data_IF_983504839924
#
_entry.id   IF_983504839924
#
_cell.length_a   1.000
_cell.length_b   1.000
_cell.length_c   1.000
_cell.angle_alpha   90.00
_cell.angle_beta   90.00
_cell.angle_gamma   90.00
#
_symmetry.space_group_name_H-M   'P 1'
#
loop_
_entity.id
_entity.type
_entity.pdbx_description
1 polymer ?
#
# COMPACT_ATOMS: atom_id res chain seq x y z
N UNK A 1 9.87 10.27 7.71
CA UNK A 1 10.22 8.79 6.52
C UNK A 1 9.12 7.76 7.38
N UNK A 2 8.36 6.86 6.86
CA UNK A 2 7.84 5.54 6.91
C UNK A 2 8.51 5.18 7.32
N UNK A 3 7.68 3.83 8.47
CA UNK A 3 8.85 2.64 8.79
C UNK A 3 10.05 3.44 10.57
N UNK A 4 9.59 4.45 10.90
CA UNK A 4 10.64 4.68 11.82
C UNK A 4 10.50 4.41 13.41
N UNK A 5 9.04 4.38 13.57
CA UNK A 5 8.06 3.43 14.64
C UNK A 5 8.68 2.00 14.21
N UNK A 6 8.34 1.51 13.30
CA UNK A 6 8.74 -0.02 13.19
C UNK A 6 10.02 -0.66 13.91
N UNK A 7 11.28 0.44 13.13
CA UNK A 7 12.50 0.51 13.23
C UNK A 7 12.78 0.73 15.06
N UNK A 8 12.09 1.65 15.38
CA UNK A 8 12.65 1.89 16.96
C UNK A 8 11.92 0.49 17.67
N UNK A 9 10.90 -0.10 17.24
CA UNK A 9 10.17 -1.16 18.06
C UNK A 9 11.28 -2.40 17.85
N UNK A 10 12.03 -2.70 16.51
CA UNK A 10 12.80 -3.69 16.76
C UNK A 10 14.07 -3.61 17.00
N UNK A 11 14.91 -2.28 16.93
CA UNK A 11 15.54 -2.37 18.23
C UNK A 11 15.27 -2.76 19.68
N UNK A 12 14.40 -2.65 20.08
CA UNK A 12 13.80 -2.95 21.25
C UNK A 12 13.73 -4.74 21.45
N UNK A 13 13.44 -5.12 20.64
CA UNK A 13 12.80 -6.75 20.39
C UNK A 13 13.96 -7.52 19.68
N UNK A 14 15.38 -7.03 19.30
CA UNK A 14 16.45 -7.68 18.65
C UNK A 14 16.04 -8.24 17.42
N UNK A 15 16.46 -9.58 17.62
CA UNK A 15 16.15 -10.70 16.44
C UNK A 15 14.95 -11.50 16.51
N UNK A 16 14.29 -11.37 17.77
CA UNK A 16 13.15 -11.99 17.47
C UNK A 16 11.85 -11.83 16.27
N UNK A 17 11.07 -12.24 16.08
CA UNK A 17 10.00 -12.06 15.05
C UNK A 17 9.18 -11.55 16.51
N UNK A 18 8.13 -10.38 15.62
CA UNK A 18 6.97 -10.19 16.14
C UNK A 18 6.03 -10.53 15.67
N UNK A 19 5.32 -11.32 16.93
CA UNK A 19 3.59 -12.02 16.05
C UNK A 19 2.70 -11.27 15.64
N UNK A 20 1.93 -11.73 14.14
CA UNK A 20 0.71 -10.88 13.77
C UNK A 20 0.18 -12.34 13.77
N UNK A 21 -1.48 -11.28 14.02
CA UNK A 21 -2.37 -12.08 13.58
C UNK A 21 -4.00 -11.32 12.65
N UNK A 22 -4.20 -11.98 11.47
CA UNK A 22 -5.17 -11.57 11.06
C UNK A 22 -6.38 -11.36 11.55
N UNK A 23 -7.16 -10.45 11.29
CA UNK A 23 -8.97 -10.93 11.53
C UNK A 23 -9.33 -12.26 10.70
N UNK A 24 -10.67 -12.09 11.14
CA UNK A 24 -11.61 -13.05 9.91
C UNK A 24 -11.87 -12.36 8.65
N UNK A 25 -11.68 -11.10 8.95
CA UNK A 25 -11.95 -10.07 7.64
C UNK A 25 -10.63 -9.55 6.97
N UNK A 26 -9.24 -10.25 7.49
CA UNK A 26 -8.36 -9.98 6.12
C UNK A 26 -7.28 -8.96 7.00
N UNK A 27 -7.83 -8.22 7.75
CA UNK A 27 -7.56 -6.82 8.18
C UNK A 27 -6.17 -7.53 9.23
N UNK A 28 -5.29 -6.67 9.65
CA UNK A 28 -4.53 -6.96 10.82
C UNK A 28 -4.70 -6.50 11.83
N UNK A 29 -5.20 -7.29 13.03
CA UNK A 29 -5.92 -6.94 14.13
C UNK A 29 -5.76 -7.63 15.43
N UNK A 30 -3.74 -6.74 15.50
CA UNK A 30 -2.91 -7.06 16.71
C UNK A 30 -2.66 -5.97 16.93
N UNK A 31 -1.87 -5.66 18.26
CA UNK A 31 -0.83 -4.94 19.14
C UNK A 31 0.25 -4.22 18.22
N UNK A 32 0.47 -5.22 17.22
CA UNK A 32 1.84 -4.93 15.89
C UNK A 32 1.28 -4.15 15.05
N UNK A 33 -0.50 -4.42 14.47
CA UNK A 33 -1.04 -3.94 13.41
C UNK A 33 -0.01 -2.59 12.83
N UNK A 34 -0.11 -1.30 13.54
CA UNK A 34 0.45 -0.70 13.17
C UNK A 34 1.72 -0.19 12.59
N UNK A 35 2.82 -0.96 13.47
CA UNK A 35 4.49 -1.37 13.06
C UNK A 35 4.37 -1.89 11.72
N UNK A 36 3.58 -3.04 11.87
CA UNK A 36 3.55 -4.28 10.14
C UNK A 36 3.16 -3.42 9.15
N UNK A 37 2.03 -2.75 8.86
CA UNK A 37 1.49 -1.67 8.51
C UNK A 37 3.04 -1.12 7.32
N UNK A 38 3.53 -0.33 8.22
CA UNK A 38 4.50 0.40 7.86
C UNK A 38 5.72 -0.07 7.50
N UNK A 39 5.71 -1.05 7.83
CA UNK A 39 7.19 -2.02 7.20
C UNK A 39 6.75 -2.70 6.00
N UNK A 40 5.35 -3.09 5.35
CA UNK A 40 5.09 -3.92 4.25
C UNK A 40 5.25 -2.50 3.17
N UNK A 41 4.83 -1.19 4.16
CA UNK A 41 5.14 0.15 2.64
C UNK A 41 6.22 -0.12 2.14
N UNK A 42 7.00 -0.32 3.23
CA UNK A 42 8.55 -0.23 3.04
C UNK A 42 8.84 -0.96 1.72
N UNK A 43 8.74 -2.27 2.61
CA UNK A 43 8.98 -3.24 1.50
C UNK A 43 8.49 -3.32 0.09
N UNK A 44 7.11 -3.30 0.22
CA UNK A 44 6.66 -3.12 -1.25
C UNK A 44 7.21 -1.34 -1.86
N UNK A 45 7.54 -0.43 -1.54
CA UNK A 45 8.09 0.53 -1.96
C UNK A 45 9.10 0.13 -2.90
N UNK A 46 10.17 -0.54 -2.25
CA UNK A 46 11.64 -1.12 -2.17
C UNK A 46 11.77 -1.93 -3.11
N UNK A 47 10.66 -2.80 -3.35
CA UNK A 47 10.45 -3.64 -4.64
C UNK A 47 9.60 -3.81 -5.69
N UNK A 48 8.25 -2.89 -5.70
CA UNK A 48 7.38 -2.68 -6.80
C UNK A 48 7.58 -1.93 -7.61
N UNK A 49 8.19 -2.45 -8.86
CA UNK A 49 7.87 -1.53 -10.19
C UNK A 49 6.88 -0.57 -10.31
N UNK A 50 7.37 0.94 -10.49
CA UNK A 50 6.44 1.22 -11.24
C UNK A 50 6.48 1.93 -12.95
N UNK A 51 7.65 1.78 -13.06
CA UNK A 51 8.10 1.80 -14.55
C UNK A 51 7.24 0.81 -15.54
N UNK A 52 6.50 0.71 -16.47
CA UNK A 52 6.39 -0.81 -17.05
C UNK A 52 5.02 -1.32 -16.71
N UNK A 53 4.45 -0.75 -15.46
CA UNK A 53 3.85 -1.71 -14.29
C UNK A 53 2.62 -0.29 -14.13
N UNK A 54 1.28 -0.80 -14.17
CA UNK A 54 -0.38 -0.35 -14.31
C UNK A 54 -0.73 -0.71 -12.92
N UNK A 55 -0.99 -1.55 -12.81
CA UNK A 55 -1.79 -2.33 -11.58
C UNK A 55 -0.82 -3.76 -10.89
N UNK A 56 -1.08 -4.29 -9.84
CA UNK A 56 -0.62 -5.03 -9.22
C UNK A 56 -0.47 -6.21 -9.60
N UNK A 57 -1.58 -7.03 -10.68
CA UNK A 57 -1.71 -7.73 -11.54
C UNK A 57 -0.26 -7.95 -12.47
N UNK A 58 -0.14 -6.63 -13.24
CA UNK A 58 1.18 -6.66 -14.07
C UNK A 58 2.19 -6.99 -13.34
N UNK A 59 2.30 -6.93 -12.13
CA UNK A 59 4.02 -6.99 -11.61
C UNK A 59 4.37 -8.88 -11.45
N UNK A 60 5.31 -9.02 -11.71
CA UNK A 60 6.27 -9.98 -12.10
C UNK A 60 5.65 -11.06 -10.41
N UNK A 61 5.33 -12.25 -10.47
CA UNK A 61 5.70 -13.30 -9.27
C UNK A 61 6.39 -13.12 -8.68
N UNK A 62 7.63 -13.59 -9.17
CA UNK A 62 8.91 -13.35 -8.15
C UNK A 62 8.97 -11.96 -7.01
N UNK A 63 8.51 -10.80 -7.93
CA UNK A 63 8.98 -9.34 -6.62
C UNK A 63 7.77 -9.57 -5.84
N UNK A 64 6.95 -10.25 -6.49
CA UNK A 64 5.47 -10.09 -5.31
C UNK A 64 6.10 -11.26 -4.29
N UNK A 65 6.70 -12.22 -4.94
CA UNK A 65 7.26 -13.15 -3.33
C UNK A 65 8.14 -13.16 -2.52
N UNK A 66 9.35 -12.07 -3.70
CA UNK A 66 9.99 -11.62 -2.69
C UNK A 66 9.83 -10.52 -1.49
N UNK A 67 8.84 -9.43 -1.96
CA UNK A 67 8.21 -9.27 -0.48
C UNK A 67 7.12 -10.04 0.38
N UNK A 68 6.90 -10.99 -0.20
CA UNK A 68 6.43 -11.95 1.03
C UNK A 68 7.35 -11.91 1.80
N UNK A 69 8.61 -12.70 0.84
CA UNK A 69 9.83 -13.34 2.01
C UNK A 69 10.28 -12.05 2.60
N UNK A 70 10.70 -10.78 2.69
CA UNK A 70 11.07 -10.43 3.72
C UNK A 70 9.80 -9.74 4.97
N UNK A 71 8.64 -9.89 4.27
CA UNK A 71 7.61 -10.16 5.07
C UNK A 71 7.89 -11.10 6.45
N UNK A 72 7.81 -12.29 5.95
CA UNK A 72 8.23 -13.77 6.66
C UNK A 72 9.50 -13.63 7.32
N UNK A 73 10.36 -13.12 7.02
CA UNK A 73 11.99 -12.73 7.21
C UNK A 73 11.71 -12.27 8.33
N UNK A 74 11.26 -11.27 8.86
CA UNK A 74 10.75 -10.36 10.07
C UNK A 74 9.49 -10.37 10.65
N UNK A 75 8.27 -10.98 10.13
CA UNK A 75 7.18 -11.11 11.09
C UNK A 75 6.94 -12.73 11.48
N UNK A 76 6.65 -13.32 12.38
CA UNK A 76 6.06 -14.31 12.93
C UNK A 76 4.70 -14.39 12.08
N UNK A 77 4.21 -14.93 11.29
CA UNK A 77 2.91 -15.12 10.68
C UNK A 77 2.54 -16.29 10.23
N UNK A 78 1.69 -17.09 10.56
CA UNK A 78 1.45 -18.56 10.67
C UNK A 78 1.14 -18.66 9.15
N UNK A 79 1.90 -20.15 8.28
CA UNK A 79 2.00 -20.49 7.05
C UNK A 79 0.65 -21.50 6.86
N UNK A 80 -0.27 -21.01 6.87
CA UNK A 80 -1.70 -21.30 6.09
C UNK A 80 -1.83 -20.56 5.05
N UNK A 81 -2.27 -21.40 4.29
CA UNK A 81 -3.12 -20.88 2.45
C UNK A 81 -4.31 -19.56 2.61
N UNK A 82 -4.72 -19.50 3.91
CA UNK A 82 -5.85 -18.10 3.85
C UNK A 82 -4.68 -16.49 4.63
N UNK A 83 -3.67 -17.33 5.53
CA UNK A 83 -2.75 -15.74 5.55
C UNK A 83 -1.74 -16.00 4.35
N UNK A 84 -1.80 -16.53 3.66
CA UNK A 84 -0.88 -16.39 2.22
C UNK A 84 -1.80 -15.46 1.52
N UNK A 85 -3.04 -15.58 1.10
CA UNK A 85 -3.94 -15.05 0.49
C UNK A 85 -4.15 -13.55 1.50
N UNK A 86 -4.45 -13.29 2.57
CA UNK A 86 -4.04 -12.49 3.09
C UNK A 86 -2.77 -11.12 2.80
N UNK A 87 -1.74 -11.85 3.18
CA UNK A 87 -0.35 -11.48 2.85
C UNK A 87 -0.30 -10.37 1.33
N UNK A 88 -0.57 -11.11 0.61
CA UNK A 88 -1.04 -10.77 -1.18
C UNK A 88 -1.71 -9.57 -0.97
N UNK A 89 -3.03 -9.42 -0.67
CA UNK A 89 -4.64 -8.79 -0.31
C UNK A 89 -3.57 -7.50 0.33
N UNK A 90 -2.69 -7.60 1.59
CA UNK A 90 -2.39 -6.39 2.25
C UNK A 90 -1.32 -5.24 1.24
N UNK A 91 0.00 -6.31 0.55
CA UNK A 91 0.60 -5.66 -0.46
C UNK A 91 -0.01 -4.99 -1.48
N UNK A 92 -1.10 -5.99 -2.11
CA UNK A 92 -1.91 -5.01 -3.22
C UNK A 92 -2.29 -3.88 -2.72
N UNK A 93 -3.12 -3.76 -1.44
CA UNK A 93 -3.95 -2.90 -0.94
C UNK A 93 -2.94 -1.44 -0.80
N UNK A 94 -1.72 -1.64 -0.58
CA UNK A 94 -0.59 -0.53 -0.06
C UNK A 94 -0.34 -0.37 -1.12
N UNK A 95 -0.01 -1.28 -2.04
CA UNK A 95 0.66 -0.48 -3.63
C UNK A 95 -0.81 0.45 -4.37
N UNK A 96 -1.93 0.14 -4.51
CA UNK A 96 -2.74 0.60 -4.66
C UNK A 96 -3.46 2.01 -4.20
N UNK A 97 -2.97 2.28 -2.88
CA UNK A 97 -3.16 2.97 -1.61
C UNK A 97 -1.63 4.23 -2.08
N UNK A 98 -0.44 3.96 -2.67
CA UNK A 98 0.62 4.64 -3.01
C UNK A 98 0.74 5.04 -4.37
N UNK A 99 0.20 4.42 -5.30
CA UNK A 99 -0.34 4.83 -6.54
C UNK A 99 -1.60 5.94 -6.28
N UNK A 100 -2.44 5.96 -5.66
CA UNK A 100 -3.75 6.96 -5.54
C UNK A 100 -2.06 7.95 -4.91
N UNK A 101 -1.63 8.23 -3.95
CA UNK A 101 -1.24 9.44 -3.15
C UNK A 101 -0.49 9.95 -4.46
N UNK A 102 0.19 8.92 -5.04
CA UNK A 102 0.98 9.78 -6.50
C UNK A 102 0.00 10.36 -7.34
N UNK A 103 -0.80 9.84 -7.81
CA UNK A 103 -2.13 10.26 -8.61
C UNK A 103 -2.69 11.63 -7.99
N UNK A 104 -2.85 11.43 -7.05
CA UNK A 104 -3.65 13.10 -5.94
C UNK A 104 -2.50 13.73 -6.19
N UNK A 105 -0.79 13.68 -5.87
CA UNK A 105 -0.10 14.50 -5.65
C UNK A 105 0.09 15.03 -7.56
N UNK A 106 -0.23 14.28 -8.24
CA UNK A 106 0.00 14.83 -9.54
C UNK A 106 -1.00 15.45 -9.94
N UNK A 107 -2.50 15.39 -9.59
CA UNK A 107 -3.48 16.60 -9.59
C UNK A 107 -3.09 17.37 -9.05
N UNK A 108 -2.86 17.48 -7.81
CA UNK A 108 -2.53 18.95 -7.62
C UNK A 108 -2.12 20.28 -8.23
N UNK A 109 -1.30 19.99 -9.25
CA UNK A 109 -0.58 20.45 -10.12
C UNK A 109 -0.85 20.88 -11.68
N UNK A 110 -0.93 22.03 -12.75
CA UNK A 110 -1.52 21.72 -13.77
C UNK A 110 -0.77 21.56 -14.77
N UNK A 111 0.52 22.29 -14.37
CA UNK A 111 1.44 22.29 -15.59
C UNK A 111 2.49 20.94 -15.47
N UNK A 112 3.40 20.43 -16.43
CA UNK A 112 3.81 19.41 -16.27
C UNK A 112 5.13 20.19 -15.35
N UNK A 113 5.92 20.85 -15.75
CA UNK A 113 7.08 21.59 -14.65
C UNK A 113 6.59 21.99 -13.44
N UNK A 114 5.84 22.06 -13.45
CA UNK A 114 5.06 22.25 -11.64
C UNK A 114 5.34 20.77 -11.40
N UNK A 115 4.83 19.79 -11.95
CA UNK A 115 4.74 18.27 -11.47
C UNK A 115 6.13 17.83 -11.05
N UNK A 116 6.65 17.96 -12.33
CA UNK A 116 8.31 17.67 -12.14
C UNK A 116 9.00 18.50 -10.68
N UNK A 117 9.27 19.61 -10.33
CA UNK A 117 9.50 20.12 -9.17
C UNK A 117 8.75 19.56 -8.02
N UNK A 118 7.35 19.49 -8.04
CA UNK A 118 7.35 18.81 -6.59
C UNK A 118 6.66 17.03 -6.66
N UNK A 119 8.09 16.89 -7.50
CA UNK A 119 8.63 15.17 -7.21
C UNK A 119 8.13 14.95 -5.47
N UNK A 120 7.80 13.43 -5.34
CA UNK A 120 7.52 12.76 -4.13
C UNK A 120 9.21 12.63 -3.58
N UNK A 121 10.07 12.55 -2.55
CA UNK A 121 11.40 12.34 -2.55
C UNK A 121 11.96 10.82 -1.94
N UNK A 122 10.51 10.13 -2.38
CA UNK A 122 10.82 8.40 -2.36
C UNK A 122 10.69 8.02 -3.29
N UNK A 123 10.49 8.62 -4.21
CA UNK A 123 10.86 8.61 -6.24
C UNK A 123 12.14 9.10 -6.72
N UNK A 124 12.43 8.36 -8.22
CA UNK A 124 13.19 8.92 -8.85
C UNK A 124 12.95 9.69 -9.92
N UNK A 125 13.49 10.95 -10.40
CA UNK A 125 13.51 11.73 -11.31
C UNK A 125 12.59 10.90 -12.82
N UNK A 126 13.15 9.70 -12.80
CA UNK A 126 12.80 9.09 -14.06
C UNK A 126 11.31 8.13 -14.01
N UNK A 127 11.08 7.43 -12.50
CA UNK A 127 10.14 6.70 -12.23
C UNK A 127 9.09 7.82 -11.98
N UNK A 128 9.45 9.43 -11.82
CA UNK A 128 8.49 10.23 -11.34
C UNK A 128 8.09 10.76 -12.60
N UNK A 129 8.56 10.96 -13.95
CA UNK A 129 8.25 11.64 -14.98
C UNK A 129 7.52 10.48 -15.89
N UNK A 130 8.02 9.07 -15.36
CA UNK A 130 6.85 8.08 -15.69
C UNK A 130 5.88 8.20 -15.91
N UNK A 131 5.35 8.32 -14.43
CA UNK A 131 4.07 8.69 -13.98
C UNK A 131 3.30 9.53 -14.21
N UNK A 132 3.89 11.13 -14.21
CA UNK A 132 3.50 11.84 -14.65
C UNK A 132 2.93 11.68 -15.98
N UNK A 133 3.69 11.08 -17.15
CA UNK A 133 3.03 11.02 -18.36
C UNK A 133 1.77 10.16 -18.58
N UNK A 134 2.06 8.72 -17.69
CA UNK A 134 1.02 8.10 -17.35
C UNK A 134 -0.20 8.40 -16.74
N UNK A 135 -0.15 9.22 -15.64
CA UNK A 135 -1.73 10.17 -14.96
C UNK A 135 -1.85 11.18 -15.85
N UNK A 136 -1.64 11.56 -16.79
CA UNK A 136 -1.98 12.91 -17.57
C UNK A 136 -2.27 12.49 -18.70
N UNK A 137 -2.06 10.87 -19.25
CA UNK A 137 -2.61 10.46 -20.37
C UNK A 137 -4.09 10.17 -20.12
N UNK A 138 -4.38 10.44 -21.38
CA UNK A 138 -6.23 10.37 -21.53
C UNK A 138 -6.82 9.17 -21.65
N UNK A 139 -6.09 8.18 -21.40
CA UNK A 139 -6.61 6.65 -20.64
C UNK A 139 -6.88 6.70 -19.47
N UNK A 140 -6.18 6.90 -18.83
CA UNK A 140 -5.84 7.05 -17.28
C UNK A 140 -6.81 8.04 -16.92
N UNK A 141 -6.95 9.51 -17.32
CA UNK A 141 -7.88 10.17 -16.98
C UNK A 141 -9.17 9.83 -17.18
N UNK A 142 -9.53 9.37 -18.31
CA UNK A 142 -10.86 9.25 -18.57
C UNK A 142 -11.38 7.74 -17.68
N UNK A 143 -10.41 6.81 -17.37
CA UNK A 143 -11.08 5.69 -16.37
C UNK A 143 -10.93 6.14 -14.56
N UNK A 144 -9.87 7.18 -14.46
CA UNK A 144 -10.54 7.73 -13.02
C UNK A 144 -11.06 8.63 -12.53
N UNK A 145 -11.87 9.32 -14.09
CA UNK A 145 -12.96 10.26 -13.87
C UNK A 145 -14.02 9.60 -13.76
N UNK A 146 -14.24 8.13 -14.82
CA UNK A 146 -15.24 7.20 -14.46
C UNK A 146 -15.43 6.65 -13.01
N UNK A 147 -14.55 6.39 -12.49
CA UNK A 147 -14.22 5.48 -11.34
C UNK A 147 -14.21 6.83 -10.04
N UNK A 148 -14.11 8.02 -10.31
CA UNK A 148 -15.04 9.47 -9.47
C UNK A 148 -16.32 9.18 -9.50
N UNK A 149 -16.55 9.65 -10.69
CA UNK A 149 -18.58 9.42 -10.36
C UNK A 149 -19.14 8.08 -9.76
N UNK A 150 -18.42 6.95 -10.24
CA UNK A 150 -18.93 5.72 -9.66
C UNK A 150 -19.03 6.02 -8.09
N UNK A 151 -17.97 6.36 -7.48
CA UNK A 151 -17.65 6.98 -6.28
C UNK A 151 -18.87 7.53 -5.74
N UNK A 152 -19.06 8.86 -6.53
CA UNK A 152 -19.87 9.72 -5.76
C UNK A 152 -21.28 9.42 -5.80
N UNK A 153 -21.87 8.31 -6.68
CA UNK A 153 -22.83 7.61 -6.80
C UNK A 153 -23.38 6.11 -6.03
N UNK A 154 -22.23 5.97 -4.82
CA UNK A 154 -22.73 5.35 -3.93
C UNK A 154 -22.77 5.49 -2.81
N UNK A 155 -24.58 5.17 -2.56
CA UNK A 155 -25.16 5.33 -1.37
C UNK A 155 -24.63 4.48 -0.37
N UNK A 156 -23.95 4.98 0.65
CA UNK A 156 -22.90 3.92 1.63
C UNK A 156 -23.80 5.64 2.43
N UNK A 157 -24.49 4.21 3.35
CA UNK A 157 -25.08 4.87 5.07
C UNK A 157 -23.61 4.93 6.29
N UNK A 158 -23.55 6.24 6.45
CA UNK A 158 -22.56 5.85 7.64
C UNK A 158 -22.93 5.54 8.61
N UNK A 159 -22.23 3.86 8.85
CA UNK A 159 -22.29 3.32 9.79
C UNK A 159 -20.52 3.26 11.04
N UNK A 160 -20.62 4.16 11.83
CA UNK A 160 -20.14 4.22 13.16
C UNK A 160 -18.63 4.56 13.13
N UNK A 161 -17.99 5.84 13.51
CA UNK A 161 -17.21 5.85 14.36
C UNK A 161 -15.70 5.63 13.79
N UNK A 162 -14.98 6.19 13.52
CA UNK A 162 -13.60 6.55 13.40
C UNK A 162 -11.80 4.68 13.49
N UNK A 163 -12.83 3.70 14.14
CA UNK A 163 -12.11 2.35 14.15
C UNK A 163 -12.13 1.87 13.13
N UNK A 164 -11.33 1.21 12.58
CA UNK A 164 -11.53 0.22 11.79
C UNK A 164 -12.35 -1.05 11.91
N UNK A 165 -13.32 -1.28 10.50
CA UNK A 165 -13.91 -2.20 10.51
C UNK A 165 -13.43 -3.68 11.49
N UNK A 166 -12.26 -4.24 10.23
CA UNK A 166 -11.45 -5.09 10.97
C UNK A 166 -10.79 -5.40 12.33
N UNK A 167 -10.47 -4.31 13.41
CA UNK A 167 -10.28 -4.18 14.60
C UNK A 167 -11.83 -4.38 15.42
N UNK A 168 -12.56 -3.50 15.16
CA UNK A 168 -14.43 -3.85 15.45
C UNK A 168 -14.33 -5.62 15.47
N UNK A 169 -14.21 -6.42 14.37
CA UNK A 169 -14.68 -7.88 14.38
C UNK A 169 -13.81 -8.38 15.11
N UNK A 170 -12.92 -8.25 15.68
CA UNK A 170 -11.72 -8.91 16.32
C UNK A 170 -12.02 -8.75 18.35
N UNK A 171 -12.75 -7.99 18.23
CA UNK A 171 -13.02 -7.87 19.82
C UNK A 171 -14.62 -8.26 19.92
N UNK A 172 -15.04 -8.38 19.59
CA UNK A 172 -16.07 -9.67 19.97
C UNK A 172 -16.23 -11.07 19.64
#
# INVERSE_FOLDING_TARGET
MKGLAASKKRSKFGSQKLKIEFSRLGGVACENAGTFTEQIVVFTRKRAPLIGVRTWTDIHQDVKDSIISDMMHKWDIENNKENKKKKWTTANEHYKGWRSTLSATCKTYTTYDERMINRPNDLDIVEWHYLVLYFCSEEFQRISNKNSLNRQNRKIYPLTRSKAFSRLSYEQ
#
